data_IF_645207270589
#
_entry.id   IF_645207270589
#
_cell.length_a   1.000
_cell.length_b   1.000
_cell.length_c   1.000
_cell.angle_alpha   90.00
_cell.angle_beta   90.00
_cell.angle_gamma   90.00
#
_symmetry.space_group_name_H-M   'P 1'
#
loop_
_entity.id
_entity.type
_entity.pdbx_description
1 polymer ?
#
# COMPACT_ATOMS: atom_id res chain seq x y z
N UNK A 1 25.71 8.46 1.66
CA UNK A 1 24.77 7.60 1.13
C UNK A 1 23.93 7.58 1.00
N UNK A 2 23.22 6.66 0.08
CA UNK A 2 21.43 7.21 -0.29
C UNK A 2 20.96 6.20 0.76
N UNK A 3 19.95 6.42 1.52
CA UNK A 3 19.00 6.06 2.48
C UNK A 3 18.50 4.85 1.42
N UNK A 4 18.27 3.63 1.91
CA UNK A 4 18.26 2.12 1.21
C UNK A 4 16.64 2.21 1.36
N UNK A 5 16.30 1.79 0.11
CA UNK A 5 14.72 2.05 -0.56
C UNK A 5 13.91 0.69 -0.39
N UNK A 6 13.13 0.26 0.76
CA UNK A 6 12.09 -0.74 0.44
C UNK A 6 10.85 -0.74 0.11
N UNK A 7 10.24 -2.00 -0.66
CA UNK A 7 9.74 -2.24 -1.95
C UNK A 7 8.44 -3.09 -1.12
N UNK A 8 7.91 -3.07 -0.84
CA UNK A 8 6.45 -3.53 -0.20
C UNK A 8 5.54 -3.72 -0.92
N UNK A 9 5.31 -4.80 -1.02
CA UNK A 9 3.90 -5.43 -2.33
C UNK A 9 3.21 -6.19 -1.17
N UNK A 10 1.66 -5.91 -1.58
CA UNK A 10 0.44 -6.22 -0.51
C UNK A 10 -0.44 -6.91 -1.64
N UNK A 11 -0.18 -8.28 -1.22
CA UNK A 11 -0.82 -9.24 -1.58
C UNK A 11 -1.70 -9.95 -1.53
N UNK A 12 -3.11 -10.46 -2.03
CA UNK A 12 -4.33 -10.74 -1.40
C UNK A 12 -5.20 -10.86 -2.36
N UNK A 13 -6.94 -11.66 -1.94
CA UNK A 13 -8.01 -11.23 -2.15
C UNK A 13 -8.55 -10.31 -2.06
N UNK A 14 -9.83 -10.09 -3.21
CA UNK A 14 -10.74 -8.69 -2.87
C UNK A 14 -11.38 -8.69 -1.79
N UNK A 15 -11.16 -7.85 -0.78
CA UNK A 15 -11.73 -7.82 0.23
C UNK A 15 -10.58 -8.36 1.44
N UNK A 16 -9.89 -8.64 0.91
CA UNK A 16 -8.65 -8.99 2.40
C UNK A 16 -7.84 -7.62 3.06
N UNK A 17 -8.74 -6.36 2.63
CA UNK A 17 -8.12 -5.31 3.62
C UNK A 17 -6.49 -4.46 2.98
N UNK A 18 -5.87 -4.98 1.88
CA UNK A 18 -4.54 -4.76 1.43
C UNK A 18 -4.39 -3.28 1.56
N UNK A 19 -5.36 -2.54 0.79
CA UNK A 19 -5.58 -1.11 0.55
C UNK A 19 -5.33 -0.45 1.49
N UNK A 20 -6.28 -1.15 3.07
CA UNK A 20 -6.40 -0.48 4.17
C UNK A 20 -4.91 -0.58 4.71
N UNK A 21 -4.64 -1.91 4.83
CA UNK A 21 -3.13 -2.12 5.56
C UNK A 21 -1.86 -1.04 4.70
N UNK A 22 -2.32 -0.83 3.58
CA UNK A 22 -1.37 0.47 2.69
C UNK A 22 -1.73 1.29 3.55
N UNK A 23 -2.54 2.08 3.72
CA UNK A 23 -2.75 3.25 4.38
C UNK A 23 -2.37 3.33 5.83
N UNK A 24 -2.71 1.96 6.93
CA UNK A 24 -1.97 2.05 8.05
C UNK A 24 -0.14 1.82 7.77
N UNK A 25 0.40 1.12 6.49
CA UNK A 25 2.15 1.50 6.47
C UNK A 25 2.35 3.01 6.47
N UNK A 26 1.47 3.34 5.15
CA UNK A 26 2.03 5.43 5.19
C UNK A 26 1.45 6.10 6.04
N UNK A 27 0.77 5.65 7.18
CA UNK A 27 0.29 6.41 8.06
C UNK A 27 -0.20 7.58 7.51
N UNK A 28 -1.22 7.53 6.20
CA UNK A 28 -1.94 8.56 5.64
C UNK A 28 -3.32 7.72 4.70
N UNK A 29 -4.23 8.31 4.81
CA UNK A 29 -5.16 7.63 3.41
C UNK A 29 -4.78 8.06 2.24
N UNK A 30 -4.17 7.20 1.42
CA UNK A 30 -3.61 7.31 -0.10
C UNK A 30 -4.01 5.80 -0.83
N UNK A 31 -4.56 5.12 -0.52
CA UNK A 31 -4.93 3.94 -1.33
C UNK A 31 -6.85 4.17 -1.23
N UNK A 32 -7.27 4.42 -1.79
CA UNK A 32 -8.81 3.99 -1.74
C UNK A 32 -9.76 3.07 -0.98
N UNK A 33 -10.12 2.63 -0.09
CA UNK A 33 -10.06 1.90 1.14
C UNK A 33 -11.71 1.69 1.39
N UNK A 34 -12.43 0.90 1.02
CA UNK A 34 -13.89 0.58 1.35
C UNK A 34 -14.35 -0.78 1.39
N UNK A 35 -15.38 -0.94 2.42
CA UNK A 35 -16.18 -2.30 2.74
C UNK A 35 -16.72 -2.28 1.80
N UNK A 36 -16.61 -3.02 0.88
CA UNK A 36 -17.65 -3.50 -0.39
C UNK A 36 -17.60 -4.55 -1.07
N UNK A 37 -18.17 -5.32 -1.88
CA UNK A 37 -18.24 -6.31 -2.17
C UNK A 37 -17.52 -6.99 -3.38
N UNK A 38 -17.39 -5.53 -4.18
CA UNK A 38 -16.60 -5.71 -5.17
C UNK A 38 -15.31 -4.81 -5.01
N UNK A 39 -14.02 -5.46 -5.71
CA UNK A 39 -12.86 -4.72 -6.20
C UNK A 39 -13.27 -2.68 -6.01
N UNK A 40 -11.87 -2.50 -5.13
CA UNK A 40 -12.37 -1.25 -5.11
C UNK A 40 -10.77 -0.75 -6.31
N UNK A 41 -9.62 -1.35 -5.75
CA UNK A 41 -8.06 -1.49 -6.70
C UNK A 41 -8.21 -2.05 -7.94
N UNK A 42 -8.37 -1.55 -9.44
CA UNK A 42 -8.51 -2.47 -10.05
C UNK A 42 -7.08 -2.35 -10.89
N UNK A 43 -6.24 -1.02 -10.49
CA UNK A 43 -4.68 -1.34 -10.96
C UNK A 43 -3.73 -1.46 -10.03
N UNK A 44 -2.91 -1.40 -10.43
CA UNK A 44 -1.27 -1.74 -9.28
C UNK A 44 -0.90 0.09 -8.71
N UNK A 45 -1.46 -0.06 -7.71
CA UNK A 45 -0.77 1.62 -6.77
C UNK A 45 0.39 1.86 -6.60
N UNK A 46 0.94 2.81 -6.34
CA UNK A 46 2.44 2.78 -5.67
C UNK A 46 2.38 3.95 -4.77
N UNK A 47 2.43 4.35 -3.34
CA UNK A 47 2.92 5.66 -2.71
C UNK A 47 3.88 5.23 -1.77
N UNK A 48 4.81 6.33 -1.39
CA UNK A 48 5.94 6.42 -1.20
C UNK A 48 5.60 7.02 0.30
N UNK A 49 6.57 6.62 1.44
CA UNK A 49 6.63 6.79 2.91
C UNK A 49 8.13 7.08 3.07
N UNK A 50 8.29 8.55 3.57
CA UNK A 50 9.63 8.68 4.15
C UNK A 50 9.84 9.07 5.40
N UNK A 51 11.10 7.99 5.85
CA UNK A 51 10.66 7.53 7.22
C UNK A 51 12.07 8.50 8.16
N UNK A 52 11.77 9.86 8.83
CA UNK A 52 12.99 10.38 9.68
C UNK A 52 13.64 9.50 10.06
N UNK A 53 15.27 9.51 9.60
CA UNK A 53 16.57 8.44 10.45
C UNK A 53 16.42 7.11 10.01
N UNK A 54 15.58 6.80 9.08
CA UNK A 54 14.80 5.66 8.79
C UNK A 54 14.86 5.19 7.24
N UNK A 55 14.30 4.37 6.59
CA UNK A 55 14.06 3.54 5.31
C UNK A 55 12.91 4.45 4.43
N UNK A 56 13.71 4.48 3.61
CA UNK A 56 12.44 5.18 2.22
C UNK A 56 11.58 4.20 1.75
N UNK A 57 10.38 3.56 2.37
CA UNK A 57 9.19 2.91 1.67
C UNK A 57 8.36 2.94 0.66
N UNK A 58 8.60 2.26 -0.28
CA UNK A 58 7.46 2.17 -1.21
C UNK A 58 6.54 1.14 -0.87
N UNK A 59 5.04 1.43 -1.06
CA UNK A 59 4.30 0.77 -0.63
C UNK A 59 3.01 0.41 -1.48
N UNK A 60 3.42 -0.90 -2.34
CA UNK A 60 2.95 -1.33 -3.53
C UNK A 60 0.70 -1.74 -3.27
N UNK A 61 0.13 -1.31 -3.12
CA UNK A 61 -1.23 -1.86 -3.31
C UNK A 61 -1.63 -2.66 -4.69
N UNK A 62 -2.23 -4.11 -4.55
CA UNK A 62 -2.27 -4.85 -5.86
C UNK A 62 -3.89 -5.36 -6.47
N UNK A 63 -4.13 -5.58 -7.19
CA UNK A 63 -5.91 -5.86 -7.27
C UNK A 63 -6.06 -7.19 -6.92
N UNK A 64 -7.47 -7.36 -6.33
CA UNK A 64 -7.40 -9.06 -5.70
C UNK A 64 -7.60 -9.96 -6.90
N UNK A 65 -6.63 -11.19 -6.20
CA UNK A 65 -7.50 -12.31 -7.12
C UNK A 65 -8.55 -12.91 -6.93
#
# INVERSE_FOLDING_TARGET
MSEPITNVVLVGRTGNGKSATGNTILGQKQFASKLQAGGVTMECEMYRAVIQDGPIINVIDTPGM
#
